data_IF_629704877042
#
_entry.id   IF_629704877042
#
_cell.length_a   1.000
_cell.length_b   1.000
_cell.length_c   1.000
_cell.angle_alpha   90.00
_cell.angle_beta   90.00
_cell.angle_gamma   90.00
#
_symmetry.space_group_name_H-M   'P 1'
#
loop_
_entity.id
_entity.type
_entity.pdbx_description
1 polymer ?
#
# COMPACT_ATOMS: atom_id res chain seq x y z
N UNK A 1 -7.35 23.96 1.97
CA UNK A 1 -8.82 24.57 2.08
C UNK A 1 -9.19 23.92 3.69
N UNK A 2 -9.95 24.39 4.26
CA UNK A 2 -10.75 23.42 5.52
C UNK A 2 -11.81 22.84 4.53
N UNK A 3 -11.91 21.63 4.97
CA UNK A 3 -13.03 21.04 4.27
C UNK A 3 -14.30 21.49 5.13
N UNK A 4 -15.79 21.64 4.17
CA UNK A 4 -17.29 21.89 4.47
C UNK A 4 -17.47 20.77 5.32
N UNK A 5 -17.59 21.39 6.81
CA UNK A 5 -18.35 19.93 7.92
C UNK A 5 -19.03 18.60 6.86
N UNK A 6 -18.94 17.42 6.93
CA UNK A 6 -19.91 16.60 6.46
C UNK A 6 -21.38 17.08 7.43
N UNK A 7 -22.77 17.31 6.31
CA UNK A 7 -24.20 17.46 6.61
C UNK A 7 -24.63 16.45 6.79
N UNK A 8 -24.34 15.06 6.02
CA UNK A 8 -25.20 14.24 6.27
C UNK A 8 -24.43 12.75 5.82
N UNK A 9 -24.01 12.01 6.55
CA UNK A 9 -23.04 11.16 6.28
C UNK A 9 -23.39 10.31 5.32
N UNK A 10 -24.45 9.81 4.62
CA UNK A 10 -24.96 8.70 4.14
C UNK A 10 -25.38 9.61 2.48
N UNK A 11 -24.86 11.17 2.47
CA UNK A 11 -25.06 11.95 0.75
C UNK A 11 -23.64 12.39 0.85
N UNK A 12 -23.24 13.09 1.45
CA UNK A 12 -22.12 13.85 1.62
C UNK A 12 -20.66 13.60 2.51
N UNK A 13 -20.66 11.98 2.67
CA UNK A 13 -19.11 11.58 3.23
C UNK A 13 -17.50 11.82 2.77
N UNK A 14 -17.44 12.24 3.74
CA UNK A 14 -15.60 12.81 3.78
C UNK A 14 -14.93 12.01 5.11
N UNK A 15 -14.05 11.08 4.96
CA UNK A 15 -12.90 10.89 5.74
C UNK A 15 -11.98 12.22 6.28
N UNK A 16 -12.36 12.96 5.53
CA UNK A 16 -11.42 14.15 6.13
C UNK A 16 -12.02 15.56 7.22
N UNK A 17 -13.06 14.57 7.64
CA UNK A 17 -14.05 15.60 8.50
C UNK A 17 -13.66 15.14 10.06
N UNK A 18 -13.33 15.96 10.92
CA UNK A 18 -12.80 15.81 12.16
C UNK A 18 -13.77 14.73 12.85
N UNK A 19 -14.99 14.76 12.95
CA UNK A 19 -15.61 13.44 13.55
C UNK A 19 -15.48 12.51 13.04
N UNK A 20 -15.32 12.03 11.78
CA UNK A 20 -14.51 10.87 11.22
C UNK A 20 -13.62 10.08 11.95
N UNK A 21 -12.73 11.21 12.12
CA UNK A 21 -11.23 11.00 13.07
C UNK A 21 -12.19 9.96 14.65
N UNK A 22 -12.53 10.96 14.94
CA UNK A 22 -13.42 11.26 16.70
C UNK A 22 -13.86 9.76 16.97
N UNK A 23 -14.97 9.11 15.54
CA UNK A 23 -16.02 8.27 15.87
C UNK A 23 -16.36 7.73 14.76
N UNK A 24 -15.34 6.97 14.01
CA UNK A 24 -15.49 6.50 12.91
C UNK A 24 -16.33 5.17 12.75
N UNK A 25 -16.27 4.34 13.84
CA UNK A 25 -17.55 3.01 14.53
C UNK A 25 -18.75 3.49 14.19
N UNK A 26 -18.78 4.64 15.01
CA UNK A 26 -20.14 5.19 15.70
C UNK A 26 -20.85 5.54 13.76
N UNK A 27 -19.87 6.24 12.80
CA UNK A 27 -20.58 6.71 12.08
C UNK A 27 -20.98 5.35 10.72
N UNK A 28 -19.96 4.34 10.66
CA UNK A 28 -20.13 3.02 9.83
C UNK A 28 -21.35 2.74 10.52
N UNK A 29 -21.62 2.85 11.93
CA UNK A 29 -22.78 1.72 12.58
C UNK A 29 -23.78 2.68 12.39
N UNK A 30 -24.19 3.48 11.90
CA UNK A 30 -25.53 4.77 11.40
C UNK A 30 -26.02 4.26 10.10
N UNK A 31 -24.93 4.92 9.46
CA UNK A 31 -24.68 4.26 7.72
C UNK A 31 -25.47 2.61 7.44
N UNK A 32 -24.95 1.61 8.41
CA UNK A 32 -25.02 0.52 7.91
C UNK A 32 -26.75 0.41 8.69
N UNK A 33 -27.05 0.80 9.45
CA UNK A 33 -28.68 0.85 9.54
C UNK A 33 -29.78 1.73 8.55
N UNK A 34 -28.92 3.00 8.05
CA UNK A 34 -30.18 3.98 7.85
C UNK A 34 -29.42 3.97 6.32
N UNK A 35 -28.52 3.60 5.58
CA UNK A 35 -28.39 4.21 4.39
C UNK A 35 -27.02 2.69 3.85
N UNK A 36 -27.75 1.69 3.94
CA UNK A 36 -26.01 0.97 3.46
C UNK A 36 -24.74 0.73 2.52
N UNK A 37 -25.58 1.46 2.00
CA UNK A 37 -25.22 2.31 0.32
C UNK A 37 -25.18 4.08 0.64
N UNK A 38 -23.85 4.27 1.64
CA UNK A 38 -23.89 5.93 1.21
C UNK A 38 -23.27 6.01 0.29
N UNK A 39 -23.07 7.70 -0.29
CA UNK A 39 -22.73 8.13 -1.32
C UNK A 39 -22.21 9.40 -1.35
N UNK A 40 -21.03 10.12 -1.82
CA UNK A 40 -20.98 11.58 -1.59
C UNK A 40 -20.18 12.15 -2.98
N UNK A 41 -20.36 13.05 -3.34
CA UNK A 41 -20.15 14.00 -4.90
C UNK A 41 -18.60 14.78 -4.10
N UNK A 42 -18.57 14.39 -2.93
CA UNK A 42 -16.98 14.85 -2.73
C UNK A 42 -15.84 14.06 -3.60
N UNK A 43 -15.13 15.13 -4.15
CA UNK A 43 -13.31 13.95 -4.21
C UNK A 43 -13.78 13.76 -6.00
N UNK A 44 -14.79 14.11 -6.58
CA UNK A 44 -15.02 13.01 -7.93
C UNK A 44 -15.89 12.16 -7.65
N UNK A 45 -16.50 12.04 -6.73
CA UNK A 45 -18.01 11.30 -6.12
C UNK A 45 -17.50 9.59 -5.78
N UNK A 46 -18.27 8.97 -5.10
CA UNK A 46 -17.56 7.70 -4.65
C UNK A 46 -19.29 6.99 -3.89
N UNK A 47 -19.28 5.87 -4.32
CA UNK A 47 -20.69 4.93 -3.03
C UNK A 47 -19.69 3.97 -2.55
N UNK A 48 -20.03 4.07 -1.10
CA UNK A 48 -19.29 3.24 0.17
C UNK A 48 -20.70 2.13 0.53
N UNK A 49 -20.13 1.03 0.46
CA UNK A 49 -21.25 -0.05 0.88
C UNK A 49 -20.38 -0.43 2.26
N UNK A 50 -21.48 -0.34 3.03
CA UNK A 50 -20.90 -0.53 4.28
C UNK A 50 -21.04 -1.77 5.30
N UNK A 51 -22.39 -2.39 4.80
CA UNK A 51 -22.62 -4.11 5.04
C UNK A 51 -21.47 -5.33 4.35
N UNK A 52 -21.12 -6.56 5.55
CA UNK A 52 -20.36 -7.44 4.59
C UNK A 52 -20.92 -7.83 3.21
N UNK A 53 -22.27 -7.98 2.96
CA UNK A 53 -22.80 -8.44 1.87
C UNK A 53 -22.57 -7.80 1.03
N UNK A 54 -22.59 -6.45 0.64
CA UNK A 54 -22.63 -5.79 -0.23
C UNK A 54 -20.93 -5.60 -1.09
N UNK A 55 -20.17 -5.58 -0.16
CA UNK A 55 -18.72 -5.30 0.02
C UNK A 55 -18.40 -6.89 -0.71
N UNK A 56 -18.62 -7.86 -0.49
CA UNK A 56 -18.34 -9.40 -0.72
C UNK A 56 -18.88 -9.32 -2.60
N UNK A 57 -20.12 -8.96 -2.65
CA UNK A 57 -20.64 -8.35 -3.36
C UNK A 57 -19.61 -7.91 -4.71
N UNK A 58 -19.86 -6.64 -4.46
CA UNK A 58 -18.86 -5.93 -5.17
C UNK A 58 -17.45 -6.23 -5.22
N UNK A 59 -16.75 -7.48 -4.26
CA UNK A 59 -15.45 -7.27 -4.01
C UNK A 59 -15.31 -9.39 -5.26
N UNK A 60 -16.28 -9.56 -5.13
CA UNK A 60 -16.44 -10.76 -6.28
C UNK A 60 -16.54 -10.95 -8.05
N UNK A 61 -17.68 -9.39 -7.91
CA UNK A 61 -18.16 -9.15 -9.31
C UNK A 61 -16.93 -8.09 -9.75
N UNK A 62 -15.99 -8.94 -10.36
CA UNK A 62 -14.71 -8.46 -11.69
C UNK A 62 -15.48 -8.32 -12.43
N UNK A 63 -16.85 -8.76 -13.37
CA UNK A 63 -17.13 -7.98 -14.75
C UNK A 63 -17.96 -7.05 -14.67
N UNK A 64 -18.51 -6.30 -13.78
CA UNK A 64 -19.17 -4.97 -13.27
C UNK A 64 -18.17 -4.13 -12.54
N UNK A 65 -16.75 -4.23 -11.42
CA UNK A 65 -16.37 -4.00 -10.74
C UNK A 65 -15.10 -4.04 -11.12
N UNK A 66 -14.01 -2.42 -11.32
CA UNK A 66 -12.97 -2.63 -12.05
C UNK A 66 -11.59 -2.67 -10.14
N UNK A 67 -10.31 -3.19 -10.77
CA UNK A 67 -9.82 -2.65 -9.65
C UNK A 67 -8.43 -1.97 -10.34
N UNK A 68 -8.76 -1.39 -11.44
CA UNK A 68 -7.54 -0.38 -12.78
C UNK A 68 -7.59 0.82 -11.55
N UNK A 69 -8.14 0.95 -10.97
CA UNK A 69 -8.23 2.26 -10.31
C UNK A 69 -8.47 2.14 -8.29
N UNK A 70 -7.43 1.76 -8.09
CA UNK A 70 -7.48 1.28 -6.17
C UNK A 70 -7.60 2.24 -5.10
N UNK A 71 -7.41 3.82 -5.89
CA UNK A 71 -7.16 4.93 -4.69
C UNK A 71 -8.78 5.30 -3.95
N UNK A 72 -8.97 5.37 -2.69
CA UNK A 72 -9.57 5.98 -1.82
C UNK A 72 -10.07 7.04 -1.94
N UNK A 73 -9.44 8.21 -2.36
CA UNK A 73 -9.43 9.73 -3.11
C UNK A 73 -9.12 9.64 -4.61
N UNK A 74 -10.26 10.32 -4.61
CA UNK A 74 -9.73 10.77 -6.30
C UNK A 74 -8.84 11.25 -6.41
N UNK A 75 -8.43 10.92 -8.21
CA UNK A 75 -7.25 12.00 -8.36
C UNK A 75 -7.70 12.65 -9.58
N UNK A 76 -6.94 13.58 -8.96
CA UNK A 76 -7.17 14.93 -10.32
C UNK A 76 -7.27 14.20 -11.71
N UNK A 77 -8.43 15.03 -12.40
CA UNK A 77 -8.04 14.62 -13.86
C UNK A 77 -6.87 15.18 -13.95
N UNK A 78 -6.41 14.27 -15.59
CA UNK A 78 -4.96 14.22 -15.94
C UNK A 78 -3.79 13.59 -15.25
N UNK A 79 -3.94 12.91 -14.03
CA UNK A 79 -3.09 12.46 -13.26
C UNK A 79 -2.80 11.11 -13.88
N UNK A 80 -1.89 10.61 -13.74
CA UNK A 80 -1.07 9.06 -14.49
C UNK A 80 -1.51 8.45 -13.25
N UNK A 81 -2.19 7.73 -13.48
CA UNK A 81 -2.15 6.46 -12.72
C UNK A 81 -1.51 5.45 -12.57
N UNK A 82 -1.02 5.42 -11.51
CA UNK A 82 0.36 4.16 -11.15
C UNK A 82 -0.46 3.05 -11.30
N UNK A 83 0.42 2.26 -12.68
CA UNK A 83 0.03 0.52 -12.44
C UNK A 83 1.19 -0.17 -12.04
N UNK A 84 0.49 -0.99 -10.67
CA UNK A 84 1.50 -1.87 -9.60
C UNK A 84 0.85 -3.27 -9.90
N UNK A 85 0.82 -3.61 -10.65
CA UNK A 85 0.01 -4.97 -10.60
C UNK A 85 0.73 -6.06 -9.61
N UNK A 86 0.20 -6.51 -8.99
CA UNK A 86 -1.64 -7.16 -9.24
C UNK A 86 -2.45 -5.96 -8.42
N UNK A 87 -2.20 -5.53 -7.79
CA UNK A 87 -3.46 -4.62 -7.13
C UNK A 87 -4.40 -3.60 -7.81
N UNK A 88 -3.14 -3.02 -9.16
CA UNK A 88 -3.94 -1.88 -10.13
C UNK A 88 -4.77 -3.22 -11.36
N UNK A 89 -5.04 -4.14 -11.11
CA UNK A 89 -5.14 -4.22 -12.74
C UNK A 89 -6.53 -5.87 -12.58
N UNK A 90 -7.45 -6.18 -13.59
CA UNK A 90 -8.29 -6.73 -13.55
C UNK A 90 -7.96 -8.18 -13.98
N UNK A 91 -8.97 -9.02 -13.78
CA UNK A 91 -8.58 -10.64 -14.70
C UNK A 91 -9.06 -10.43 -15.92
N UNK A 92 -8.50 -11.13 -17.03
CA UNK A 92 -7.13 -12.23 -16.78
C UNK A 92 -5.79 -12.06 -16.23
N UNK A 93 -5.39 -10.42 -16.97
CA UNK A 93 -3.95 -10.62 -16.10
C UNK A 93 -3.90 -10.46 -14.89
N UNK A 94 -5.04 -9.94 -13.81
CA UNK A 94 -4.98 -9.70 -12.35
C UNK A 94 -4.39 -11.37 -11.57
N UNK A 95 -4.82 -12.24 -12.32
CA UNK A 95 -4.61 -13.77 -11.66
C UNK A 95 -3.25 -14.38 -12.18
N UNK A 96 -3.01 -13.60 -13.69
CA UNK A 96 -1.17 -14.30 -13.89
C UNK A 96 -0.52 -13.31 -13.03
N UNK A 97 -0.32 -12.26 -12.67
CA UNK A 97 0.30 -11.33 -12.68
C UNK A 97 0.58 -11.88 -10.66
N UNK A 98 -0.88 -12.18 -10.30
CA UNK A 98 -0.53 -12.33 -8.57
C UNK A 98 0.03 -14.10 -9.14
N UNK A 99 -0.10 -14.72 -9.68
CA UNK A 99 0.05 -15.97 -9.48
C UNK A 99 1.82 -16.14 -9.68
N UNK A 100 2.52 -15.28 -10.25
CA UNK A 100 4.05 -15.00 -10.11
C UNK A 100 4.48 -14.50 -8.34
N UNK A 101 3.56 -13.89 -8.30
CA UNK A 101 4.27 -13.08 -7.21
C UNK A 101 4.10 -14.06 -5.62
N UNK A 102 2.80 -15.09 -5.49
CA UNK A 102 2.40 -16.23 -5.22
C UNK A 102 3.74 -17.05 -4.59
N UNK A 103 4.18 -17.62 -5.92
CA UNK A 103 5.35 -18.56 -5.44
C UNK A 103 6.34 -17.62 -4.33
N UNK A 104 6.52 -16.51 -4.58
CA UNK A 104 7.60 -15.98 -3.38
C UNK A 104 7.09 -16.16 -2.04
N UNK A 105 6.42 -15.77 -1.81
CA UNK A 105 5.43 -15.89 -0.89
C UNK A 105 4.97 -16.88 -0.03
N UNK A 106 5.13 -17.89 -0.99
CA UNK A 106 4.30 -19.39 0.24
C UNK A 106 5.56 -19.46 1.18
N UNK A 107 4.56 -19.98 2.53
CA UNK A 107 5.10 -20.52 3.88
C UNK A 107 6.33 -20.48 3.56
N UNK A 108 6.80 -21.68 2.74
CA UNK A 108 7.87 -22.31 2.73
C UNK A 108 9.53 -21.06 2.32
N UNK A 109 8.58 -20.30 1.57
CA UNK A 109 9.73 -19.44 0.64
C UNK A 109 9.95 -18.09 1.52
N UNK A 110 8.72 -18.15 2.44
CA UNK A 110 9.06 -16.80 3.79
C UNK A 110 9.57 -17.20 5.51
N UNK A 111 10.03 -18.65 5.42
CA UNK A 111 10.35 -18.61 6.89
C UNK A 111 11.90 -18.34 7.06
N UNK A 112 12.42 -18.09 6.19
CA UNK A 112 13.49 -17.64 6.18
C UNK A 112 14.02 -15.94 7.51
N UNK A 113 12.52 -15.60 6.81
CA UNK A 113 12.46 -13.96 7.35
C UNK A 113 12.35 -13.84 8.60
N UNK A 114 11.55 -15.21 9.20
CA UNK A 114 11.36 -15.38 10.83
C UNK A 114 12.96 -14.73 11.57
N UNK A 115 13.81 -14.80 11.13
CA UNK A 115 15.23 -15.00 11.99
C UNK A 115 15.51 -13.62 11.83
N UNK A 116 15.57 -12.73 10.21
CA UNK A 116 15.56 -11.69 10.21
C UNK A 116 14.55 -10.87 11.42
N UNK A 117 13.34 -11.02 10.86
CA UNK A 117 12.53 -10.03 12.18
C UNK A 117 12.46 -10.03 13.25
N UNK A 118 12.78 -11.20 13.80
CA UNK A 118 12.90 -11.10 15.69
C UNK A 118 14.55 -10.83 15.77
N UNK A 119 15.23 -10.17 14.48
CA UNK A 119 16.59 -9.37 15.01
C UNK A 119 15.87 -7.94 14.51
N UNK A 120 15.49 -7.59 13.55
CA UNK A 120 14.55 -6.37 13.58
C UNK A 120 13.68 -5.70 14.82
N UNK A 121 12.90 -6.65 15.39
CA UNK A 121 12.28 -6.48 16.69
C UNK A 121 13.19 -6.07 17.88
N UNK A 122 13.83 -6.97 17.72
CA UNK A 122 15.04 -6.70 18.98
C UNK A 122 16.03 -5.42 18.76
N UNK A 123 16.25 -4.99 17.65
CA UNK A 123 16.59 -3.47 17.82
C UNK A 123 16.28 -2.92 17.60
N UNK A 124 15.16 -2.75 17.26
CA UNK A 124 13.62 -1.60 17.82
C UNK A 124 13.91 -1.39 19.15
N UNK A 125 13.26 -2.69 19.75
CA UNK A 125 13.36 -3.04 21.66
C UNK A 125 14.92 -2.45 22.40
N UNK A 126 15.81 -2.25 21.89
CA UNK A 126 16.94 -1.75 22.27
C UNK A 126 17.02 -0.14 22.06
N UNK A 127 16.74 0.18 21.11
CA UNK A 127 16.88 1.65 20.06
C UNK A 127 15.60 2.25 21.35
N UNK A 128 14.65 1.67 21.87
CA UNK A 128 13.35 2.75 22.91
C UNK A 128 13.89 2.39 23.88
N UNK A 129 15.25 1.54 24.74
CA UNK A 129 15.25 1.42 25.72
C UNK A 129 16.57 1.85 26.18
N UNK A 130 17.29 2.49 24.76
CA UNK A 130 18.60 3.52 24.45
C UNK A 130 17.68 4.56 24.42
N UNK A 131 16.73 5.18 24.22
CA UNK A 131 16.18 6.74 24.38
C UNK A 131 15.67 7.02 26.12
N UNK A 132 15.79 6.14 26.62
CA UNK A 132 15.27 6.45 27.90
C UNK A 132 14.19 7.22 28.62
N UNK A 133 13.47 7.09 27.79
CA UNK A 133 11.90 7.66 27.97
C UNK A 133 11.03 6.84 28.58
N UNK A 134 10.27 7.32 29.47
CA UNK A 134 9.20 6.44 30.62
C UNK A 134 8.16 5.74 29.67
N UNK A 135 8.05 6.09 28.43
CA UNK A 135 6.92 5.48 27.66
C UNK A 135 7.31 5.36 26.30
N UNK A 136 6.91 4.65 25.44
CA UNK A 136 7.06 4.40 23.54
C UNK A 136 6.24 4.78 23.36
N UNK A 137 5.94 5.00 21.97
CA UNK A 137 4.82 5.12 20.97
C UNK A 137 4.76 3.47 20.30
N UNK A 138 3.97 2.17 20.61
CA UNK A 138 3.82 0.80 20.20
C UNK A 138 3.90 0.98 18.64
N UNK A 139 2.94 2.31 18.18
CA UNK A 139 2.73 2.12 16.70
C UNK A 139 4.14 2.57 15.94
N UNK A 140 4.49 3.83 16.42
CA UNK A 140 5.29 5.03 15.65
C UNK A 140 6.79 4.54 15.75
N UNK A 141 7.51 4.05 17.46
CA UNK A 141 8.45 3.25 17.53
C UNK A 141 8.60 2.40 17.28
N UNK A 142 8.22 1.26 17.07
CA UNK A 142 8.17 -0.20 16.58
C UNK A 142 7.25 -0.89 15.58
N UNK A 143 6.03 -0.80 15.86
CA UNK A 143 5.04 -1.52 14.21
C UNK A 143 5.22 -1.24 13.31
N UNK A 144 5.30 0.49 13.05
CA UNK A 144 5.61 0.95 11.48
C UNK A 144 6.80 -0.10 10.97
N UNK A 145 7.92 -0.17 11.62
CA UNK A 145 9.15 0.04 10.88
C UNK A 145 9.45 -1.60 10.21
N UNK A 146 8.67 -2.31 11.53
CA UNK A 146 8.78 -4.02 10.89
C UNK A 146 8.60 -4.34 9.50
N UNK A 147 7.58 -3.94 8.88
CA UNK A 147 6.85 -4.57 7.63
C UNK A 147 8.20 -4.19 6.31
N UNK A 148 8.20 -2.31 6.72
CA UNK A 148 9.17 -2.03 6.08
C UNK A 148 10.63 -2.86 5.75
N UNK A 149 11.22 -3.00 6.59
CA UNK A 149 12.69 -3.48 6.90
C UNK A 149 12.36 -4.83 6.44
N UNK A 150 11.67 -5.41 6.51
CA UNK A 150 11.51 -7.07 6.28
C UNK A 150 11.39 -6.95 4.61
N UNK A 151 10.42 -6.24 3.82
CA UNK A 151 10.01 -6.14 2.94
C UNK A 151 11.74 -5.33 2.03
N UNK A 152 12.03 -4.97 2.44
CA UNK A 152 13.28 -4.33 1.94
C UNK A 152 14.39 -5.56 2.16
N UNK A 153 14.76 -6.38 3.06
CA UNK A 153 15.34 -7.14 3.09
C UNK A 153 15.05 -8.22 1.87
N UNK A 154 13.96 -8.74 2.06
CA UNK A 154 13.38 -9.62 0.87
C UNK A 154 13.44 -9.26 -1.16
N UNK A 155 13.61 -7.78 -0.62
CA UNK A 155 13.81 -7.32 -1.71
C UNK A 155 15.65 -6.92 -2.13
N UNK A 156 16.56 -7.60 -1.37
CA UNK A 156 17.89 -7.28 -1.39
C UNK A 156 18.38 -5.55 -1.21
N UNK A 157 17.58 -4.68 -0.17
CA UNK A 157 17.60 -3.21 -0.21
C UNK A 157 18.38 -2.99 0.76
N UNK A 158 19.44 -2.66 0.70
CA UNK A 158 20.67 -2.14 1.52
C UNK A 158 20.34 -1.88 2.87
N UNK A 159 20.88 -2.11 4.03
CA UNK A 159 20.26 -1.60 5.71
C UNK A 159 20.49 -0.22 5.55
N UNK A 160 21.33 0.00 5.01
CA UNK A 160 21.29 2.09 4.69
C UNK A 160 20.41 2.71 4.64
N UNK A 161 19.19 2.06 3.61
CA UNK A 161 18.35 2.77 2.61
C UNK A 161 17.31 2.34 3.54
N UNK A 162 17.29 1.69 4.64
CA UNK A 162 15.80 1.57 5.42
C UNK A 162 15.18 2.45 5.83
N UNK A 163 16.00 3.70 6.52
CA UNK A 163 15.37 4.94 6.57
C UNK A 163 14.74 5.71 5.25
N UNK A 164 14.96 5.48 4.23
CA UNK A 164 14.30 6.04 3.33
C UNK A 164 13.25 5.38 2.96
N UNK A 165 12.99 4.50 3.06
CA UNK A 165 12.01 3.75 2.40
C UNK A 165 10.39 3.57 3.98
N UNK A 166 11.12 4.02 5.49
CA UNK A 166 10.29 3.99 5.59
C UNK A 166 9.49 5.62 5.82
N UNK A 167 10.72 6.98 5.70
CA UNK A 167 10.60 8.02 5.03
C UNK A 167 9.45 8.09 4.08
N UNK A 168 9.41 7.14 3.02
CA UNK A 168 8.21 7.05 2.06
C UNK A 168 7.21 6.38 2.49
N UNK A 169 7.25 5.29 3.02
CA UNK A 169 6.03 4.92 3.74
C UNK A 169 4.79 6.20 4.75
N UNK A 170 5.74 6.78 5.28
CA UNK A 170 5.15 7.64 5.84
C UNK A 170 4.05 9.17 4.88
N UNK A 171 5.63 9.35 4.14
CA UNK A 171 4.73 10.26 3.61
C UNK A 171 3.43 10.25 2.63
N UNK A 172 3.88 8.88 2.39
CA UNK A 172 2.05 7.90 1.38
C UNK A 172 0.90 7.80 2.30
N UNK A 173 1.54 7.21 3.30
CA UNK A 173 0.01 7.05 4.28
C UNK A 173 -0.07 7.89 5.62
N UNK A 174 0.75 8.48 5.59
CA UNK A 174 0.38 9.54 7.03
C UNK A 174 0.58 11.06 6.18
N UNK A 175 1.37 11.62 6.15
CA UNK A 175 1.67 12.94 5.58
C UNK A 175 0.64 13.20 4.31
N UNK A 176 0.70 12.34 3.46
CA UNK A 176 0.25 12.35 2.26
C UNK A 176 -1.27 12.18 1.79
N UNK A 177 -1.87 11.78 2.92
CA UNK A 177 -3.03 11.81 3.02
C UNK A 177 -4.27 12.81 2.88
N UNK A 178 -3.54 14.19 2.87
CA UNK A 178 -4.42 15.45 2.88
C UNK A 178 -3.78 16.01 1.69
N UNK A 179 -2.54 15.80 1.26
CA UNK A 179 -1.78 16.75 0.39
C UNK A 179 -1.49 15.48 -0.38
N UNK A 180 -1.95 15.49 -1.99
CA UNK A 180 -1.70 14.59 -3.06
C UNK A 180 -0.02 14.70 -3.39
N UNK A 181 0.71 16.26 -3.52
CA UNK A 181 1.93 16.67 -4.11
C UNK A 181 3.03 15.71 -3.05
N UNK A 182 2.70 15.20 -1.72
CA UNK A 182 3.51 14.54 -0.81
C UNK A 182 3.77 13.30 -1.49
N UNK A 183 2.55 12.97 -1.45
CA UNK A 183 2.23 11.54 -2.33
C UNK A 183 3.18 11.34 -3.61
N UNK A 184 2.89 12.06 -4.60
CA UNK A 184 3.17 12.10 -5.60
C UNK A 184 5.09 12.14 -5.83
N UNK A 185 5.75 13.14 -5.24
CA UNK A 185 6.82 12.94 -5.13
C UNK A 185 7.67 11.98 -4.66
N UNK A 186 6.80 11.42 -2.78
CA UNK A 186 7.11 9.87 -2.65
C UNK A 186 7.16 8.76 -3.95
N UNK A 187 6.29 9.05 -4.68
CA UNK A 187 6.06 7.55 -5.57
C UNK A 187 7.33 7.86 -6.72
N UNK A 188 7.70 9.42 -6.78
CA UNK A 188 8.58 9.43 -8.33
C UNK A 188 10.04 9.40 -7.83
N UNK A 189 10.08 9.76 -6.63
CA UNK A 189 11.62 9.21 -5.67
C UNK A 189 11.27 7.23 -5.20
N UNK A 190 10.57 6.86 -4.90
CA UNK A 190 10.44 5.27 -4.82
C UNK A 190 10.89 4.49 -6.33
N UNK A 191 9.96 5.22 -7.37
CA UNK A 191 10.05 4.52 -9.05
C UNK A 191 11.72 4.89 -9.46
N UNK A 192 12.07 5.94 -9.32
CA UNK A 192 13.87 5.99 -9.42
C UNK A 192 14.47 5.78 -9.12
N UNK A 193 14.41 5.18 -7.66
CA UNK A 193 15.31 4.49 -6.71
C UNK A 193 14.81 2.73 -7.41
N UNK A 194 13.97 2.37 -7.72
CA UNK A 194 14.11 0.85 -8.10
C UNK A 194 13.99 0.36 -9.67
N UNK A 195 14.49 2.14 -10.54
CA UNK A 195 14.87 2.26 -11.80
C UNK A 195 16.53 1.53 -11.50
N UNK A 196 16.74 2.05 -10.43
CA UNK A 196 18.68 2.10 -10.56
C UNK A 196 18.75 0.40 -9.98
N UNK A 197 17.74 0.22 -8.89
CA UNK A 197 18.00 -1.59 -8.67
C UNK A 197 17.48 -2.20 -9.94
N UNK A 198 16.87 -2.36 -10.29
CA UNK A 198 16.66 -2.96 -11.61
C UNK A 198 17.58 -3.09 -13.02
N UNK A 199 18.17 -1.71 -12.99
CA UNK A 199 19.41 -1.59 -13.90
C UNK A 199 20.43 -2.75 -13.03
N UNK A 200 21.00 -2.60 -12.01
CA UNK A 200 21.78 -2.88 -11.17
C UNK A 200 21.85 -4.52 -10.86
N UNK A 201 20.90 -5.19 -10.84
CA UNK A 201 20.50 -7.03 -10.66
C UNK A 201 20.06 -6.74 -11.87
N UNK A 202 19.98 -6.38 -13.18
CA UNK A 202 20.66 -6.99 -14.72
C UNK A 202 21.36 -7.44 -15.03
N UNK A 203 22.85 -6.32 -14.32
CA UNK A 203 24.08 -6.43 -14.43
C UNK A 203 24.41 -7.23 -13.84
N UNK A 204 24.49 -7.74 -12.63
CA UNK A 204 24.80 -8.44 -11.23
C UNK A 204 23.75 -8.72 -10.30
N UNK A 205 23.23 -10.23 -10.63
CA UNK A 205 22.21 -10.72 -10.20
C UNK A 205 22.26 -10.96 -8.31
N UNK A 206 21.35 -11.20 -7.71
CA UNK A 206 21.39 -11.48 -6.42
C UNK A 206 20.74 -12.68 -5.89
N UNK A 207 20.49 -12.99 -4.85
CA UNK A 207 19.57 -13.89 -3.98
C UNK A 207 18.55 -13.20 -3.54
N UNK A 208 17.83 -12.36 -3.75
CA UNK A 208 16.71 -11.78 -4.22
C UNK A 208 15.89 -11.92 -4.45
N UNK A 209 14.12 -11.10 -3.77
CA UNK A 209 13.05 -11.08 -4.48
C UNK A 209 12.90 -10.78 -6.14
N UNK A 210 13.93 -9.10 -5.89
CA UNK A 210 14.24 -8.70 -7.21
C UNK A 210 14.46 -9.05 -8.16
N UNK A 211 15.45 -9.65 -7.69
CA UNK A 211 16.44 -10.66 -9.40
C UNK A 211 15.43 -11.93 -9.61
N UNK A 212 15.08 -12.66 -8.19
CA UNK A 212 13.53 -13.77 -9.25
C UNK A 212 12.73 -12.99 -9.90
N UNK A 213 12.35 -11.39 -9.92
CA UNK A 213 11.11 -11.40 -10.09
C UNK A 213 11.70 -10.80 -11.80
N UNK A 214 12.73 -10.08 -11.87
CA UNK A 214 13.60 -10.20 -13.46
C UNK A 214 13.75 -11.15 -14.11
N UNK A 215 13.99 -12.54 -14.05
CA UNK A 215 13.67 -13.77 -14.15
C UNK A 215 12.50 -14.86 -14.11
N UNK A 216 11.64 -13.92 -13.70
CA UNK A 216 9.91 -14.49 -13.26
C UNK A 216 9.63 -13.92 -15.35
N UNK A 217 8.72 -15.31 -15.47
CA UNK A 217 7.76 -15.10 -17.17
C UNK A 217 6.05 -14.79 -16.44
N UNK A 218 5.66 -14.13 -17.37
CA UNK A 218 4.01 -14.66 -17.80
C UNK A 218 3.67 -14.94 -18.40
N UNK A 219 2.95 -15.99 -18.63
CA UNK A 219 2.44 -16.47 -20.46
C UNK A 219 3.77 -16.75 -21.26
N UNK A 220 4.60 -17.16 -20.96
CA UNK A 220 6.36 -17.69 -21.25
C UNK A 220 7.08 -16.63 -21.74
N UNK A 221 6.59 -15.19 -21.59
CA UNK A 221 7.14 -13.57 -21.54
C UNK A 221 7.77 -13.24 -20.44
N UNK A 222 8.65 -12.47 -20.43
CA UNK A 222 9.79 -11.55 -19.22
C UNK A 222 8.72 -10.65 -18.61
N UNK A 223 8.45 -10.69 -17.68
CA UNK A 223 7.77 -9.03 -16.74
C UNK A 223 8.78 -8.13 -17.48
N UNK A 224 7.67 -7.04 -18.20
CA UNK A 224 8.03 -5.78 -18.21
C UNK A 224 8.44 -4.62 -17.55
N UNK A 225 9.41 -3.75 -17.95
CA UNK A 225 9.93 -2.61 -16.64
C UNK A 225 8.87 -1.80 -15.98
N UNK A 226 7.72 -1.14 -16.90
CA UNK A 226 6.65 -0.97 -15.96
C UNK A 226 5.69 -2.07 -15.20
N UNK A 227 5.94 -3.61 -15.46
CA UNK A 227 5.64 -4.42 -14.85
C UNK A 227 6.06 -4.49 -13.69
N UNK A 228 7.57 -4.88 -13.68
CA UNK A 228 8.46 -4.64 -12.71
C UNK A 228 8.99 -3.41 -11.39
N UNK A 229 8.73 -2.59 -12.01
CA UNK A 229 8.36 -1.23 -10.98
C UNK A 229 7.66 -0.78 -10.32
N UNK A 230 5.67 -1.14 -11.01
CA UNK A 230 4.72 -0.88 -10.56
C UNK A 230 4.86 -2.08 -9.07
N UNK A 231 5.40 -3.55 -9.40
CA UNK A 231 5.08 -4.33 -8.51
C UNK A 231 5.88 -4.54 -7.28
N UNK A 232 7.63 -3.35 -7.67
CA UNK A 232 8.28 -3.07 -6.38
C UNK A 232 7.91 -1.77 -5.42
N UNK A 233 6.53 -0.75 -6.20
CA UNK A 233 6.38 -0.13 -5.74
C UNK A 233 4.88 -0.87 -4.53
N UNK A 234 4.36 -1.67 -4.93
CA UNK A 234 3.41 -2.37 -4.07
C UNK A 234 3.89 -3.12 -2.65
#
# INVERSE_FOLDING_TARGET
MANEPVIDWATDFDVGDPRYEEDPYGIWAGLRESCPIAHTERRGGAFLPTTYEDVAAIAYDTEHFSSRRTNVLPEPPGTTVLVAPPITSDPPFHTKARRVLLSYFSPKNISYLEVHTRQVCAELLDEIEAAGEPTADAACDFAQHIPVRVIAHMLGIPEQDEAMFTGWAVAIFQDGVYDPEIVRAAIKEILAYFEIQIRDRRLEGKDDLLTGLLEAEMDGDPLTDKHLLGTCFL
#
